data_IF_878975816071
#
_entry.id   IF_878975816071
#
_cell.length_a   1.000
_cell.length_b   1.000
_cell.length_c   1.000
_cell.angle_alpha   90.00
_cell.angle_beta   90.00
_cell.angle_gamma   90.00
#
_symmetry.space_group_name_H-M   'P 1'
#
loop_
_entity.id
_entity.type
_entity.pdbx_description
1 polymer ?
#
# COMPACT_ATOMS: atom_id res chain seq x y z
N UNK A 1 -25.43 3.11 22.40
CA UNK A 1 -25.51 3.75 21.11
C UNK A 1 -24.25 4.52 20.29
N UNK A 2 -23.30 3.93 21.24
CA UNK A 2 -21.94 4.79 20.46
C UNK A 2 -20.62 4.00 19.71
N UNK A 3 -21.05 2.32 19.98
CA UNK A 3 -20.33 1.75 19.50
C UNK A 3 -20.69 0.80 17.66
N UNK A 4 -22.00 1.35 17.50
CA UNK A 4 -22.37 0.83 16.10
C UNK A 4 -22.21 2.27 15.00
N UNK A 5 -21.02 3.59 15.88
CA UNK A 5 -20.62 4.57 15.29
C UNK A 5 -19.11 3.89 14.69
N UNK A 6 -18.35 3.58 15.76
CA UNK A 6 -16.74 2.91 15.57
C UNK A 6 -16.87 1.76 13.98
N UNK A 7 -17.94 1.08 14.41
CA UNK A 7 -18.49 -0.33 13.08
C UNK A 7 -17.97 0.38 11.49
N UNK A 8 -19.07 1.17 11.34
CA UNK A 8 -19.27 1.70 9.70
C UNK A 8 -17.97 2.45 9.85
N UNK A 9 -17.34 3.32 10.45
CA UNK A 9 -16.34 4.25 9.93
C UNK A 9 -15.00 3.29 9.80
N UNK A 10 -14.45 2.41 11.09
CA UNK A 10 -14.06 1.33 10.24
C UNK A 10 -13.81 0.59 9.02
N UNK A 11 -15.41 0.13 8.76
CA UNK A 11 -15.12 -0.39 7.34
C UNK A 11 -15.62 0.52 6.28
N UNK A 12 -15.37 1.89 6.22
CA UNK A 12 -15.35 2.89 5.72
C UNK A 12 -14.43 3.21 5.36
N UNK A 13 -13.17 3.31 6.33
CA UNK A 13 -11.51 3.42 6.17
C UNK A 13 -11.06 2.28 5.16
N UNK A 14 -11.41 0.93 5.87
CA UNK A 14 -10.90 -0.32 5.02
C UNK A 14 -11.60 -0.31 3.43
N UNK A 15 -13.06 0.27 3.26
CA UNK A 15 -12.80 0.20 1.62
C UNK A 15 -12.27 1.61 1.03
N UNK A 16 -12.13 2.38 1.88
CA UNK A 16 -11.15 3.52 0.93
C UNK A 16 -10.00 3.01 0.40
N UNK A 17 -8.76 1.92 1.94
CA UNK A 17 -8.06 2.08 1.55
C UNK A 17 -7.93 0.31 0.42
N UNK A 18 -8.60 -0.33 0.29
CA UNK A 18 -8.66 -0.99 -0.85
C UNK A 18 -8.78 -0.25 -2.14
N UNK A 19 -9.75 0.42 -2.20
CA UNK A 19 -9.82 1.07 -3.17
C UNK A 19 -8.70 1.97 -3.84
N UNK A 20 -7.91 2.79 -3.36
CA UNK A 20 -7.03 3.03 -3.51
C UNK A 20 -5.75 2.44 -3.81
N UNK A 21 -5.40 1.16 -3.09
CA UNK A 21 -4.42 -0.17 -3.41
C UNK A 21 -4.51 -0.62 -4.74
N UNK A 22 -5.93 -0.71 -4.87
CA UNK A 22 -6.34 -1.62 -6.36
C UNK A 22 -5.80 -0.11 -7.33
N UNK A 23 -6.61 1.02 -7.28
CA UNK A 23 -6.41 1.74 -8.52
C UNK A 23 -4.60 2.14 -8.40
N UNK A 24 -3.87 1.87 -7.66
CA UNK A 24 -1.98 2.40 -7.30
C UNK A 24 -1.87 1.10 -8.54
N UNK A 25 -2.18 -0.16 -7.43
CA UNK A 25 -1.95 -1.37 -8.73
C UNK A 25 -2.41 -1.36 -10.51
N UNK A 26 -3.37 -0.76 -10.42
CA UNK A 26 -3.96 -1.23 -11.61
C UNK A 26 -3.04 0.06 -12.53
N UNK A 27 -2.88 1.21 -12.08
CA UNK A 27 -1.67 1.92 -12.87
C UNK A 27 -0.56 1.80 -13.36
N UNK A 28 -0.02 1.03 -11.86
CA UNK A 28 1.48 0.16 -12.11
C UNK A 28 1.93 -0.60 -13.28
N UNK A 29 0.47 -1.63 -12.99
CA UNK A 29 0.47 -2.42 -14.44
C UNK A 29 0.53 -2.04 -15.65
N UNK A 30 -0.57 -1.02 -15.96
CA UNK A 30 -0.81 -0.57 -16.93
C UNK A 30 0.53 0.55 -17.65
N UNK A 31 0.93 1.20 -16.95
CA UNK A 31 2.46 1.79 -17.32
C UNK A 31 2.99 1.29 -17.76
N UNK A 32 3.19 -0.19 -17.22
CA UNK A 32 4.19 -1.26 -17.32
C UNK A 32 5.77 -0.44 -16.67
N UNK A 33 5.74 0.14 -15.25
CA UNK A 33 6.19 1.13 -14.40
C UNK A 33 7.32 0.21 -13.81
N UNK A 34 8.63 0.22 -14.70
CA UNK A 34 9.59 -0.51 -14.17
C UNK A 34 10.19 0.75 -13.15
N UNK A 35 9.71 0.24 -11.90
CA UNK A 35 10.53 1.14 -11.09
C UNK A 35 11.85 0.96 -11.05
N UNK A 36 13.12 2.15 -11.39
CA UNK A 36 14.01 2.54 -11.22
C UNK A 36 14.91 2.30 -9.74
N UNK A 37 14.15 2.01 -9.03
CA UNK A 37 14.85 1.81 -7.68
C UNK A 37 14.57 0.06 -7.35
N UNK A 38 13.76 -0.62 -8.22
CA UNK A 38 13.46 -1.79 -7.84
C UNK A 38 14.76 -2.63 -8.89
N UNK A 39 15.84 -3.18 -8.32
CA UNK A 39 16.78 -4.03 -8.86
C UNK A 39 16.54 -5.14 -9.03
N UNK A 40 16.42 -5.42 -10.58
CA UNK A 40 16.02 -6.37 -11.60
C UNK A 40 17.32 -7.11 -11.89
N UNK A 41 18.07 -8.16 -11.52
CA UNK A 41 19.25 -8.69 -12.46
C UNK A 41 18.83 -10.15 -12.91
N UNK A 42 18.90 -9.95 -14.53
CA UNK A 42 18.67 -11.35 -15.00
C UNK A 42 20.25 -11.39 -16.06
N UNK A 43 20.58 -12.69 -15.76
CA UNK A 43 21.97 -13.38 -16.11
C UNK A 43 21.02 -14.63 -17.04
N UNK A 44 21.64 -15.17 -17.48
CA UNK A 44 21.58 -16.47 -18.36
C UNK A 44 20.82 -17.82 -17.33
N UNK A 45 21.10 -17.76 -15.93
CA UNK A 45 21.03 -19.10 -15.06
C UNK A 45 20.94 -18.04 -13.88
N UNK A 46 20.89 -16.75 -13.34
CA UNK A 46 20.32 -16.39 -12.40
C UNK A 46 19.85 -15.38 -12.35
N UNK A 47 18.27 -15.31 -11.91
CA UNK A 47 17.28 -14.43 -11.89
C UNK A 47 17.23 -13.38 -10.45
N UNK A 48 17.64 -11.99 -9.91
CA UNK A 48 17.41 -11.50 -8.74
C UNK A 48 16.60 -10.24 -8.88
N UNK A 49 15.96 -10.21 -8.10
CA UNK A 49 14.56 -9.25 -8.03
C UNK A 49 14.94 -8.28 -6.76
N UNK A 50 15.27 -7.27 -6.30
CA UNK A 50 15.22 -6.53 -5.19
C UNK A 50 14.22 -5.74 -5.44
N UNK A 51 13.16 -5.30 -4.73
CA UNK A 51 11.87 -4.27 -4.43
C UNK A 51 12.12 -3.64 -3.54
N UNK A 52 13.75 -2.51 -3.70
CA UNK A 52 13.61 -1.43 -2.95
C UNK A 52 12.78 -0.48 -3.28
N UNK A 53 12.20 -0.10 -4.28
CA UNK A 53 11.32 1.23 -4.94
C UNK A 53 9.81 0.73 -4.14
N UNK A 54 9.50 -0.61 -4.31
CA UNK A 54 8.19 -1.22 -3.89
C UNK A 54 8.33 -1.42 -2.48
N UNK A 55 9.27 -1.54 -1.31
CA UNK A 55 9.44 -1.51 0.07
C UNK A 55 9.55 -0.48 0.42
N UNK A 56 9.85 0.63 0.05
CA UNK A 56 10.34 1.81 0.72
C UNK A 56 8.31 2.27 0.05
N UNK A 57 7.81 2.59 -0.77
CA UNK A 57 6.36 3.05 -1.18
C UNK A 57 5.15 2.09 0.14
N UNK A 58 5.33 0.95 -0.02
CA UNK A 58 4.76 0.06 1.05
C UNK A 58 4.68 0.56 2.30
N UNK A 59 6.33 0.36 2.70
CA UNK A 59 6.21 1.40 4.03
C UNK A 59 5.80 2.57 4.36
N UNK A 60 5.86 3.82 3.82
CA UNK A 60 5.33 4.68 3.93
C UNK A 60 3.87 5.04 3.94
N UNK A 61 3.60 4.01 2.98
CA UNK A 61 1.57 3.52 3.02
C UNK A 61 1.29 3.56 4.26
N UNK A 62 1.82 2.29 4.48
CA UNK A 62 1.08 1.28 5.91
C UNK A 62 1.75 2.65 7.24
N UNK A 63 2.66 2.92 7.41
CA UNK A 63 2.98 4.38 8.50
C UNK A 63 1.55 5.11 8.47
N UNK A 64 1.59 5.80 7.22
CA UNK A 64 0.29 6.54 6.90
C UNK A 64 -1.04 5.99 7.41
N UNK A 65 -1.60 4.56 6.80
CA UNK A 65 -2.43 4.08 7.54
C UNK A 65 -2.41 3.68 8.65
N UNK A 66 -1.28 3.57 9.61
CA UNK A 66 -1.68 3.23 10.84
C UNK A 66 -1.60 4.49 11.80
N UNK A 67 -0.83 5.49 11.53
CA UNK A 67 -0.97 6.71 12.05
C UNK A 67 -2.16 6.97 11.88
N UNK A 68 -2.99 7.41 10.78
CA UNK A 68 -4.52 7.49 10.70
C UNK A 68 -5.25 7.19 11.39
N UNK A 69 -4.76 5.63 11.74
CA UNK A 69 -6.09 4.88 12.59
C UNK A 69 -5.47 4.96 14.11
N UNK A 70 -4.31 5.33 14.45
CA UNK A 70 -3.53 5.62 15.73
C UNK A 70 -4.69 6.82 16.22
N UNK A 71 -4.44 7.86 15.14
CA UNK A 71 -5.15 8.95 15.21
C UNK A 71 -6.53 8.90 15.41
N UNK A 72 -7.33 7.96 15.21
CA UNK A 72 -8.41 7.97 15.35
C UNK A 72 -9.33 7.36 17.01
N UNK A 73 -8.32 6.01 16.89
CA UNK A 73 -7.82 5.24 18.60
C UNK A 73 -7.58 6.45 19.54
N UNK A 74 -6.70 7.37 19.47
CA UNK A 74 -6.45 8.34 20.48
C UNK A 74 -7.78 9.44 20.96
N UNK A 75 -8.62 9.11 20.24
CA UNK A 75 -9.78 10.42 20.25
C UNK A 75 -10.94 9.75 20.89
#
# INVERSE_FOLDING_TARGET
>A
MKEGSLIYKIFFILSLFFLITGVIFFLFEKMNFRNPLDFKIEKENFKFYFPLGTSIIVSIFLTIILNIIFRFFKR
#
